data_IF_934418295824
#
_entry.id   IF_934418295824
#
_cell.length_a   1.000
_cell.length_b   1.000
_cell.length_c   1.000
_cell.angle_alpha   90.00
_cell.angle_beta   90.00
_cell.angle_gamma   90.00
#
_symmetry.space_group_name_H-M   'P 1'
#
loop_
_entity.id
_entity.type
_entity.pdbx_description
1 polymer ?
#
# COMPACT_ATOMS: atom_id res chain seq x y z
N UNK A 1 -9.06 -16.74 39.27
CA UNK A 1 -9.18 -18.49 38.38
C UNK A 1 -9.78 -17.83 37.24
N UNK A 2 -10.95 -16.72 36.94
CA UNK A 2 -11.52 -16.51 35.65
C UNK A 2 -10.42 -15.71 34.46
N UNK A 3 -9.30 -14.79 34.97
CA UNK A 3 -8.29 -14.85 34.59
C UNK A 3 -7.36 -15.50 33.55
N UNK A 4 -7.07 -16.66 33.98
CA UNK A 4 -6.53 -17.36 33.15
C UNK A 4 -7.25 -18.18 32.21
N UNK A 5 -8.87 -18.52 32.40
CA UNK A 5 -9.52 -18.93 31.43
C UNK A 5 -9.79 -17.91 30.29
N UNK A 6 -9.73 -16.50 30.55
CA UNK A 6 -9.96 -15.45 29.47
C UNK A 6 -9.08 -15.79 28.61
N UNK A 7 -7.55 -15.42 29.63
CA UNK A 7 -6.54 -15.12 28.86
C UNK A 7 -5.86 -16.53 27.19
N UNK A 8 -6.57 -17.47 27.99
CA UNK A 8 -6.96 -19.35 26.98
C UNK A 8 -7.50 -18.79 25.47
N UNK A 9 -9.15 -18.55 26.58
CA UNK A 9 -9.76 -18.02 24.82
C UNK A 9 -9.31 -16.99 24.41
N UNK A 10 -8.79 -16.29 24.38
CA UNK A 10 -7.96 -15.13 23.58
C UNK A 10 -6.64 -15.34 22.85
N UNK A 11 -6.18 -16.56 23.57
CA UNK A 11 -5.20 -17.02 22.60
C UNK A 11 -5.32 -17.82 20.98
N UNK A 12 -6.36 -18.89 21.61
CA UNK A 12 -7.01 -19.68 20.74
C UNK A 12 -8.01 -18.58 19.41
N UNK A 13 -8.62 -18.00 19.99
CA UNK A 13 -9.33 -16.92 19.07
C UNK A 13 -8.04 -16.26 17.83
N UNK A 14 -6.40 -15.70 18.27
CA UNK A 14 -5.35 -15.16 18.01
C UNK A 14 -5.22 -15.79 17.34
N UNK A 15 -4.81 -17.85 17.47
CA UNK A 15 -4.37 -18.80 16.54
C UNK A 15 -5.09 -18.88 15.34
N UNK A 16 -6.35 -19.10 15.92
CA UNK A 16 -7.80 -19.38 14.79
C UNK A 16 -7.83 -18.56 13.45
N UNK A 17 -7.78 -16.72 13.72
CA UNK A 17 -7.49 -15.67 13.24
C UNK A 17 -6.35 -15.99 12.49
N UNK A 18 -5.07 -15.70 12.80
CA UNK A 18 -3.95 -16.22 12.33
C UNK A 18 -3.77 -17.95 10.93
N UNK A 19 -4.13 -18.74 11.45
CA UNK A 19 -4.83 -19.76 10.24
C UNK A 19 -5.58 -19.29 8.94
N UNK A 20 -6.42 -18.69 9.38
CA UNK A 20 -7.50 -18.19 9.08
C UNK A 20 -6.67 -17.28 7.71
N UNK A 21 -6.10 -16.19 8.21
CA UNK A 21 -4.57 -14.84 7.45
C UNK A 21 -3.70 -16.10 6.73
N UNK A 22 -3.68 -17.27 7.29
CA UNK A 22 -2.83 -17.80 6.46
C UNK A 22 -2.88 -18.07 5.27
N UNK A 23 -4.29 -19.33 5.60
CA UNK A 23 -5.09 -19.76 4.23
C UNK A 23 -5.62 -18.70 3.55
N UNK A 24 -5.98 -17.40 3.70
CA UNK A 24 -6.33 -16.04 2.69
C UNK A 24 -5.02 -16.06 2.06
N UNK A 25 -3.87 -15.56 2.36
CA UNK A 25 -2.64 -15.15 1.49
C UNK A 25 -2.51 -16.21 0.75
N UNK A 26 -2.48 -17.56 1.08
CA UNK A 26 -2.00 -18.30 -0.26
C UNK A 26 -3.07 -19.03 -0.65
N UNK A 27 -3.97 -18.25 -0.98
CA UNK A 27 -5.29 -18.14 -1.76
C UNK A 27 -5.08 -16.96 -2.49
N UNK A 28 -3.87 -16.04 -2.69
CA UNK A 28 -3.48 -15.16 -3.11
C UNK A 28 -4.15 -13.62 -2.77
N UNK A 29 -4.76 -13.96 -1.54
CA UNK A 29 -5.15 -12.96 -0.75
C UNK A 29 -4.07 -11.62 -0.08
N UNK A 30 -3.77 -10.44 -1.13
CA UNK A 30 -3.02 -9.25 -0.16
C UNK A 30 -3.04 -9.05 1.14
N UNK A 31 -4.59 -8.82 1.28
CA UNK A 31 -4.86 -8.15 2.45
C UNK A 31 -4.48 -6.50 2.46
N UNK A 32 -4.91 -5.91 3.75
CA UNK A 32 -4.24 -3.93 3.62
C UNK A 32 -5.31 -3.44 2.98
N UNK A 33 -4.99 -2.29 3.11
CA UNK A 33 -5.60 -0.86 2.35
C UNK A 33 -5.66 -0.89 0.85
N UNK A 34 -6.69 -1.08 0.48
CA UNK A 34 -6.12 -0.93 -1.06
C UNK A 34 -5.77 0.31 -1.77
N UNK A 35 -4.55 0.30 -2.43
CA UNK A 35 -4.14 1.54 -3.06
C UNK A 35 -5.23 2.61 -3.44
N UNK A 36 -4.75 3.75 -3.58
CA UNK A 36 -5.45 4.97 -4.03
C UNK A 36 -5.45 5.25 -5.74
N UNK A 37 -4.00 4.74 -5.64
CA UNK A 37 -3.71 4.66 -7.45
C UNK A 37 -3.65 3.67 -8.01
N UNK A 38 -3.94 3.76 -9.42
CA UNK A 38 -3.84 2.46 -10.15
C UNK A 38 -2.42 2.47 -10.77
N UNK A 39 -2.50 1.48 -11.36
CA UNK A 39 -1.03 1.74 -12.44
C UNK A 39 -1.12 2.43 -13.14
N UNK A 40 -1.91 2.68 -14.04
CA UNK A 40 -1.95 3.97 -15.16
C UNK A 40 -1.97 4.69 -14.49
N UNK A 41 -2.62 5.30 -13.75
CA UNK A 41 -2.18 6.89 -12.79
C UNK A 41 -1.06 7.09 -12.56
N UNK A 42 0.04 6.14 -12.07
CA UNK A 42 0.90 5.88 -11.55
C UNK A 42 2.00 6.66 -12.73
N UNK A 43 1.40 5.60 -13.70
CA UNK A 43 2.27 6.11 -15.27
C UNK A 43 1.95 7.33 -15.94
N UNK A 44 1.07 7.81 -15.67
CA UNK A 44 0.48 9.39 -15.89
C UNK A 44 1.18 10.33 -15.19
N UNK A 45 1.39 10.43 -13.64
CA UNK A 45 2.16 10.95 -12.73
C UNK A 45 3.97 11.32 -12.97
N UNK A 46 4.35 9.88 -13.58
CA UNK A 46 5.47 9.87 -13.72
C UNK A 46 5.99 11.02 -15.25
N UNK A 47 4.59 10.20 -15.95
CA UNK A 47 5.10 11.38 -17.57
C UNK A 47 5.36 12.82 -17.06
N UNK A 48 3.98 12.87 -16.15
CA UNK A 48 3.68 14.75 -15.93
C UNK A 48 5.02 14.94 -15.14
N UNK A 49 5.71 14.28 -14.35
CA UNK A 49 6.44 14.96 -13.56
C UNK A 49 7.93 15.25 -14.61
N UNK A 50 7.85 14.16 -15.54
CA UNK A 50 8.95 14.23 -16.70
C UNK A 50 9.02 15.24 -17.39
N UNK A 51 7.81 16.03 -17.43
CA UNK A 51 7.17 17.17 -18.11
C UNK A 51 7.46 18.37 -17.30
N UNK A 52 8.09 18.28 -16.45
CA UNK A 52 8.16 19.57 -15.12
C UNK A 52 6.51 20.08 -14.58
N UNK A 53 5.69 19.13 -14.63
CA UNK A 53 4.51 19.98 -13.71
C UNK A 53 4.75 19.36 -12.62
N UNK A 54 4.18 20.84 -11.68
CA UNK A 54 4.14 20.85 -10.12
C UNK A 54 3.72 19.45 -9.51
N UNK A 55 4.38 18.96 -8.28
CA UNK A 55 3.69 17.48 -7.06
C UNK A 55 2.99 18.34 -6.69
N UNK A 56 2.71 19.42 -6.45
CA UNK A 56 1.59 19.87 -5.35
C UNK A 56 0.18 20.13 -6.45
N UNK A 57 0.34 20.58 -7.15
CA UNK A 57 -0.43 20.44 -8.67
C UNK A 57 -1.04 19.12 -8.59
N UNK A 58 -0.25 18.40 -8.96
CA UNK A 58 -0.69 16.85 -9.01
C UNK A 58 -1.16 16.52 -8.19
N UNK A 59 -0.55 16.51 -6.81
CA UNK A 59 -1.70 16.06 -5.52
C UNK A 59 -3.05 16.36 -5.24
N UNK A 60 -3.40 17.90 -6.09
CA UNK A 60 -4.86 18.02 -6.08
C UNK A 60 -5.85 17.54 -6.88
N UNK A 61 -4.94 17.17 -8.04
CA UNK A 61 -5.34 16.76 -8.96
C UNK A 61 -6.56 15.16 -9.07
N UNK A 62 -5.16 14.51 -8.14
CA UNK A 62 -5.00 12.83 -7.90
C UNK A 62 -6.08 12.70 -6.50
N UNK A 63 -6.43 13.75 -5.88
CA UNK A 63 -6.71 13.69 -4.28
C UNK A 63 -6.06 12.96 -3.89
N UNK A 64 -4.40 13.27 -3.45
CA UNK A 64 -3.37 12.58 -2.97
C UNK A 64 -2.95 13.27 -2.26
N UNK A 65 -1.97 12.79 -0.76
CA UNK A 65 -1.25 13.78 -0.24
C UNK A 65 -0.20 13.97 -0.48
N UNK A 66 0.79 15.08 -0.70
CA UNK A 66 2.05 15.26 -1.31
C UNK A 66 3.08 14.18 -0.86
N UNK A 67 3.03 13.47 0.61
CA UNK A 67 4.01 12.34 0.83
C UNK A 67 3.85 11.50 -0.03
N UNK A 68 2.31 10.72 -0.47
CA UNK A 68 1.98 9.86 -1.65
C UNK A 68 3.18 10.30 -2.54
N UNK A 69 3.13 11.28 -3.01
CA UNK A 69 3.88 11.28 -4.44
C UNK A 69 5.28 11.40 -3.89
N UNK A 70 5.62 12.14 -3.66
CA UNK A 70 7.07 11.73 -2.96
C UNK A 70 7.45 10.31 -2.80
N UNK A 71 6.65 9.54 -1.84
CA UNK A 71 6.44 7.92 -1.74
C UNK A 71 7.17 7.60 -3.17
N UNK A 72 6.13 7.55 -4.22
CA UNK A 72 5.88 6.75 -5.21
C UNK A 72 6.68 7.52 -6.58
N UNK A 73 7.76 8.37 -6.12
CA UNK A 73 7.95 9.66 -6.92
C UNK A 73 8.77 10.49 -6.16
N UNK A 74 10.65 10.09 -5.78
CA UNK A 74 11.27 10.77 -5.14
C UNK A 74 12.26 11.65 -6.47
N UNK A 75 12.49 13.01 -5.23
CA UNK A 75 13.24 13.53 -6.44
C UNK A 75 15.16 12.81 -6.41
N UNK A 76 15.39 12.85 -7.76
CA UNK A 76 17.00 12.24 -8.01
C UNK A 76 17.03 11.03 -8.48
N UNK A 77 15.44 10.19 -8.87
CA UNK A 77 15.69 9.16 -9.85
C UNK A 77 15.78 8.72 -10.63
N UNK A 78 17.10 9.41 -11.43
CA UNK A 78 17.02 8.63 -12.77
C UNK A 78 16.63 7.80 -13.25
N UNK A 79 15.50 7.58 -14.27
CA UNK A 79 14.86 6.50 -14.54
C UNK A 79 15.08 5.50 -15.21
N UNK A 80 15.76 4.40 -14.54
CA UNK A 80 16.42 2.97 -14.70
C UNK A 80 14.87 2.11 -14.96
N UNK A 81 14.13 2.51 -16.37
CA UNK A 81 12.96 1.39 -16.46
C UNK A 81 13.98 0.10 -15.88
N UNK A 82 13.77 -1.03 -15.53
CA UNK A 82 13.16 -1.96 -15.54
C UNK A 82 12.61 -2.51 -16.76
N UNK A 83 13.36 -2.98 -18.29
CA UNK A 83 12.66 -3.47 -19.29
C UNK A 83 12.37 -5.45 -18.75
N UNK A 84 11.35 -5.87 -18.76
CA UNK A 84 10.89 -6.92 -18.43
C UNK A 84 10.01 -7.23 -17.34
#
# INVERSE_FOLDING_TARGET
>A
MMGALAEMERELIVERTLAGLAAARAQGRVGGRRPKLTKEQHEQIARLLQKGYDRKRLAIIYDIGLSTIYRYHPVGTVITQPEM
#
